data_IF_130916936285
#
_entry.id   IF_130916936285
#
_cell.length_a   1.000
_cell.length_b   1.000
_cell.length_c   1.000
_cell.angle_alpha   90.00
_cell.angle_beta   90.00
_cell.angle_gamma   90.00
#
_symmetry.space_group_name_H-M   'P 1'
#
loop_
_entity.id
_entity.type
_entity.pdbx_description
1 polymer ?
2 polymer ?
3 polymer ?
4 polymer ?
5 non-polymer ?
6 non-polymer ?
7 non-polymer ?
8 non-polymer ?
9 non-polymer ?
10 non-polymer ?
11 water ?
#
loop_
_entity_poly.entity_id
_entity_poly.type
_entity_poly.pdbx_seq_one_letter_code
_entity_poly.pdbx_strand_id
2 'polydeoxyribonucleotide' '(DC)(DG)(DG)(DC)(DA)(DT)(DA)(DC)(DG)' ?
3 'polydeoxyribonucleotide' '(DC)(DG)(DT)(DA)(8OG)' ?
4 'polydeoxyribonucleotide' '(DG)(DC)(DC)(DG)' ?
#
# COMPACT_ATOMS: atom_id res chain seq x y z
N UNK A 12 -13.15 -13.07 -17.33
CA UNK A 12 -12.26 -12.36 -16.41
C UNK A 12 -11.37 -11.43 -17.21
N UNK A 13 -11.52 -10.11 -17.03
CA UNK A 13 -10.65 -9.19 -17.78
C UNK A 13 -9.21 -9.27 -17.27
N UNK A 14 -8.30 -8.87 -18.13
CA UNK A 14 -6.89 -9.07 -17.89
C UNK A 14 -6.28 -8.03 -16.96
N UNK A 15 -6.84 -6.81 -16.86
CA UNK A 15 -6.30 -5.78 -15.98
C UNK A 15 -7.13 -5.74 -14.69
N UNK A 16 -6.46 -5.53 -13.55
CA UNK A 16 -7.21 -5.52 -12.30
C UNK A 16 -8.18 -4.35 -12.20
N UNK A 17 -7.94 -3.26 -12.92
CA UNK A 17 -8.81 -2.11 -12.86
C UNK A 17 -10.09 -2.29 -13.65
N UNK A 18 -10.23 -3.42 -14.34
CA UNK A 18 -11.42 -3.75 -15.13
C UNK A 18 -12.41 -4.63 -14.40
N UNK A 19 -12.17 -4.94 -13.14
CA UNK A 19 -13.06 -5.86 -12.45
C UNK A 19 -13.11 -5.47 -10.98
N UNK A 20 -14.23 -5.69 -10.33
CA UNK A 20 -14.29 -5.45 -8.90
C UNK A 20 -13.48 -6.46 -8.12
N UNK A 21 -12.79 -5.97 -7.10
CA UNK A 21 -12.03 -6.83 -6.20
C UNK A 21 -12.39 -6.44 -4.78
N UNK A 22 -13.17 -7.24 -4.08
CA UNK A 22 -13.58 -6.91 -2.71
C UNK A 22 -12.45 -7.20 -1.73
N UNK A 23 -12.61 -6.66 -0.51
CA UNK A 23 -11.58 -6.84 0.50
C UNK A 23 -11.49 -8.30 0.96
N UNK A 24 -12.63 -8.95 1.13
CA UNK A 24 -12.68 -10.35 1.50
C UNK A 24 -13.29 -11.13 0.35
N UNK A 25 -12.87 -12.39 0.22
CA UNK A 25 -13.20 -13.15 -1.00
C UNK A 25 -13.25 -14.64 -0.69
N UNK A 26 -13.15 -15.45 -1.74
CA UNK A 26 -13.44 -16.87 -1.68
C UNK A 26 -12.23 -17.71 -1.98
N UNK A 27 -11.06 -17.11 -2.08
CA UNK A 27 -9.85 -17.86 -2.44
C UNK A 27 -8.67 -17.40 -1.61
N UNK A 28 -8.90 -17.12 -0.33
CA UNK A 28 -7.90 -16.48 0.53
C UNK A 28 -6.61 -17.28 0.61
N UNK A 29 -6.68 -18.57 0.85
CA UNK A 29 -5.46 -19.36 0.98
C UNK A 29 -4.66 -19.44 -0.31
N UNK A 30 -5.34 -19.59 -1.44
CA UNK A 30 -4.63 -19.63 -2.71
C UNK A 30 -3.93 -18.31 -3.01
N UNK A 31 -4.63 -17.20 -2.80
CA UNK A 31 -4.04 -15.90 -3.08
C UNK A 31 -2.86 -15.63 -2.14
N UNK A 32 -2.97 -16.02 -0.88
CA UNK A 32 -1.89 -15.80 0.09
C UNK A 32 -0.63 -16.52 -0.35
N UNK A 33 -0.78 -17.75 -0.84
CA UNK A 33 0.39 -18.52 -1.29
C UNK A 33 1.06 -17.85 -2.48
N UNK A 34 0.28 -17.43 -3.46
CA UNK A 34 0.87 -16.75 -4.61
C UNK A 34 1.56 -15.45 -4.21
N UNK A 35 1.00 -14.74 -3.25
CA UNK A 35 1.62 -13.52 -2.74
C UNK A 35 2.93 -13.77 -1.99
N UNK A 36 3.10 -14.92 -1.35
CA UNK A 36 4.42 -15.28 -0.82
C UNK A 36 5.44 -15.35 -1.94
N UNK A 37 5.09 -16.00 -3.04
CA UNK A 37 6.04 -16.09 -4.13
C UNK A 37 6.29 -14.72 -4.75
N UNK A 38 5.29 -13.87 -4.82
CA UNK A 38 5.50 -12.53 -5.34
C UNK A 38 6.48 -11.77 -4.47
N UNK A 39 6.28 -11.84 -3.16
CA UNK A 39 7.14 -11.12 -2.21
C UNK A 39 8.56 -11.64 -2.29
N UNK A 40 8.74 -12.94 -2.37
CA UNK A 40 10.07 -13.50 -2.50
C UNK A 40 10.74 -13.06 -3.80
N UNK A 41 9.97 -12.95 -4.89
CA UNK A 41 10.54 -12.48 -6.14
C UNK A 41 11.04 -11.05 -5.99
N UNK A 42 10.30 -10.22 -5.28
CA UNK A 42 10.76 -8.86 -5.03
C UNK A 42 12.05 -8.82 -4.23
N UNK A 43 12.19 -9.71 -3.26
CA UNK A 43 13.41 -9.71 -2.47
C UNK A 43 14.63 -10.06 -3.30
N UNK A 44 14.45 -10.78 -4.40
CA UNK A 44 15.53 -11.11 -5.33
C UNK A 44 15.63 -10.14 -6.48
N UNK A 45 14.86 -9.08 -6.49
CA UNK A 45 14.90 -8.10 -7.57
C UNK A 45 14.23 -8.53 -8.85
N UNK A 46 13.36 -9.53 -8.80
CA UNK A 46 12.67 -10.04 -9.99
C UNK A 46 11.29 -9.38 -10.06
N UNK A 47 11.29 -8.16 -10.60
CA UNK A 47 10.06 -7.39 -10.62
C UNK A 47 9.03 -7.94 -11.61
N UNK A 48 9.47 -8.57 -12.70
CA UNK A 48 8.49 -9.16 -13.60
C UNK A 48 7.75 -10.34 -13.00
N UNK A 49 8.48 -11.23 -12.33
CA UNK A 49 7.86 -12.37 -11.66
C UNK A 49 6.99 -11.89 -10.51
N UNK A 50 7.43 -10.89 -9.75
CA UNK A 50 6.58 -10.33 -8.71
C UNK A 50 5.25 -9.90 -9.28
N UNK A 51 5.26 -9.15 -10.40
CA UNK A 51 4.01 -8.67 -10.97
C UNK A 51 3.11 -9.81 -11.39
N UNK A 52 3.65 -10.79 -12.08
CA UNK A 52 2.80 -11.91 -12.49
C UNK A 52 2.15 -12.58 -11.29
N UNK A 53 2.93 -12.89 -10.25
CA UNK A 53 2.34 -13.60 -9.10
C UNK A 53 1.33 -12.70 -8.41
N UNK A 54 1.60 -11.40 -8.31
CA UNK A 54 0.61 -10.49 -7.76
C UNK A 54 -0.66 -10.46 -8.57
N UNK A 55 -0.52 -10.40 -9.91
CA UNK A 55 -1.70 -10.39 -10.77
C UNK A 55 -2.49 -11.68 -10.67
N UNK A 56 -1.81 -12.83 -10.66
CA UNK A 56 -2.49 -14.12 -10.53
C UNK A 56 -3.24 -14.20 -9.19
N UNK A 57 -2.60 -13.75 -8.11
CA UNK A 57 -3.29 -13.74 -6.84
C UNK A 57 -4.54 -12.86 -6.91
N UNK A 58 -4.42 -11.70 -7.56
CA UNK A 58 -5.54 -10.76 -7.64
C UNK A 58 -6.71 -11.33 -8.44
N UNK A 59 -6.41 -12.05 -9.52
CA UNK A 59 -7.47 -12.73 -10.27
C UNK A 59 -8.31 -13.62 -9.36
N UNK A 60 -7.66 -14.36 -8.47
CA UNK A 60 -8.42 -15.25 -7.57
C UNK A 60 -9.27 -14.45 -6.60
N UNK A 61 -8.79 -13.27 -6.17
CA UNK A 61 -9.58 -12.42 -5.28
C UNK A 61 -10.86 -11.97 -5.95
N UNK A 62 -10.85 -11.85 -7.28
CA UNK A 62 -11.97 -11.33 -8.04
C UNK A 62 -12.99 -12.40 -8.41
N UNK A 63 -12.70 -13.69 -8.19
CA UNK A 63 -13.61 -14.74 -8.57
C UNK A 63 -14.83 -14.80 -7.65
N UNK A 64 -15.96 -15.28 -8.14
CA UNK A 64 -17.20 -15.24 -7.36
C UNK A 64 -17.35 -16.42 -6.41
N UNK A 65 -16.45 -17.39 -6.45
CA UNK A 65 -16.61 -18.61 -5.68
C UNK A 65 -15.22 -19.24 -5.51
N UNK A 66 -15.10 -20.26 -4.64
CA UNK A 66 -13.78 -20.91 -4.49
C UNK A 66 -13.37 -21.71 -5.73
N UNK A 67 -12.08 -21.65 -6.04
CA UNK A 67 -11.49 -22.63 -6.96
C UNK A 67 -11.35 -23.95 -6.20
N UNK A 68 -11.96 -25.00 -6.74
CA UNK A 68 -11.92 -26.31 -6.15
C UNK A 68 -11.27 -27.34 -7.07
N UNK A 69 -11.08 -27.03 -8.35
CA UNK A 69 -10.53 -27.99 -9.30
C UNK A 69 -9.66 -27.23 -10.28
N UNK A 70 -8.58 -27.88 -10.72
CA UNK A 70 -7.60 -27.23 -11.58
C UNK A 70 -8.24 -26.73 -12.88
N UNK A 71 -9.25 -27.46 -13.37
CA UNK A 71 -10.06 -27.07 -14.53
C UNK A 71 -10.47 -25.63 -14.49
N UNK A 72 -10.75 -25.11 -13.30
CA UNK A 72 -11.33 -23.80 -13.16
C UNK A 72 -10.33 -22.68 -13.42
N UNK A 73 -9.06 -22.98 -13.55
CA UNK A 73 -8.09 -21.96 -13.91
C UNK A 73 -7.98 -21.77 -15.42
N UNK A 74 -8.56 -22.68 -16.20
CA UNK A 74 -8.46 -22.59 -17.65
C UNK A 74 -9.04 -21.29 -18.15
N UNK A 75 -8.26 -20.58 -18.94
CA UNK A 75 -8.72 -19.34 -19.47
C UNK A 75 -8.49 -18.14 -18.58
N UNK A 76 -8.15 -18.32 -17.30
CA UNK A 76 -7.97 -17.16 -16.43
C UNK A 76 -6.67 -16.46 -16.79
N UNK A 77 -6.68 -15.15 -16.90
CA UNK A 77 -5.44 -14.44 -17.22
C UNK A 77 -4.44 -14.55 -16.07
N UNK A 78 -3.16 -14.61 -16.46
CA UNK A 78 -1.99 -14.63 -15.57
C UNK A 78 -1.76 -15.97 -14.90
N UNK A 79 -2.49 -17.00 -15.30
CA UNK A 79 -2.24 -18.36 -14.86
C UNK A 79 -1.57 -19.15 -15.96
N UNK A 80 -0.28 -19.39 -15.79
CA UNK A 80 0.48 -20.26 -16.63
C UNK A 80 0.94 -21.47 -15.87
N UNK A 81 2.00 -22.10 -16.39
CA UNK A 81 2.45 -23.35 -15.78
C UNK A 81 2.79 -23.18 -14.30
N UNK A 82 3.48 -22.10 -13.94
CA UNK A 82 3.99 -22.00 -12.57
C UNK A 82 2.89 -21.70 -11.57
N UNK A 83 2.08 -20.68 -11.84
CA UNK A 83 0.99 -20.35 -10.93
C UNK A 83 -0.04 -21.46 -10.86
N UNK A 84 -0.27 -22.15 -11.98
CA UNK A 84 -1.22 -23.26 -11.95
C UNK A 84 -0.70 -24.41 -11.12
N UNK A 85 0.61 -24.69 -11.19
CA UNK A 85 1.16 -25.76 -10.37
C UNK A 85 1.01 -25.46 -8.89
N UNK A 86 1.25 -24.22 -8.48
CA UNK A 86 1.07 -23.81 -7.09
C UNK A 86 -0.35 -24.11 -6.63
N UNK A 87 -1.32 -23.70 -7.42
CA UNK A 87 -2.72 -23.97 -7.08
C UNK A 87 -3.02 -25.46 -7.06
N UNK A 88 -2.51 -26.21 -8.04
CA UNK A 88 -2.77 -27.64 -8.09
C UNK A 88 -2.25 -28.31 -6.81
N UNK A 89 -1.05 -27.95 -6.37
CA UNK A 89 -0.48 -28.57 -5.18
C UNK A 89 -1.30 -28.22 -3.95
N UNK A 90 -1.75 -26.98 -3.83
CA UNK A 90 -2.60 -26.60 -2.70
C UNK A 90 -3.93 -27.33 -2.74
N UNK A 91 -4.53 -27.52 -3.92
CA UNK A 91 -5.80 -28.22 -4.00
C UNK A 91 -5.64 -29.70 -3.67
N UNK A 92 -4.53 -30.30 -4.09
CA UNK A 92 -4.36 -31.73 -3.89
C UNK A 92 -3.88 -32.06 -2.49
N UNK A 93 -2.92 -31.28 -1.96
CA UNK A 93 -2.26 -31.62 -0.70
C UNK A 93 -2.45 -30.61 0.41
N UNK A 94 -2.98 -29.43 0.13
CA UNK A 94 -3.15 -28.42 1.14
C UNK A 94 -1.93 -27.57 1.40
N UNK A 95 -0.84 -27.80 0.68
CA UNK A 95 0.41 -27.10 0.89
C UNK A 95 1.22 -27.21 -0.39
N UNK A 96 1.94 -26.14 -0.74
CA UNK A 96 2.80 -26.09 -1.92
C UNK A 96 4.25 -26.09 -1.44
N UNK A 97 4.99 -27.12 -1.83
CA UNK A 97 6.36 -27.29 -1.34
C UNK A 97 7.24 -26.08 -1.60
N UNK A 98 7.09 -25.47 -2.77
CA UNK A 98 7.91 -24.30 -3.07
C UNK A 98 7.59 -23.15 -2.12
N UNK A 99 6.29 -22.93 -1.87
CA UNK A 99 5.87 -21.87 -0.94
C UNK A 99 6.42 -22.15 0.44
N UNK A 100 6.32 -23.39 0.90
CA UNK A 100 6.79 -23.73 2.24
C UNK A 100 8.31 -23.58 2.36
N UNK A 101 9.03 -23.92 1.28
CA UNK A 101 10.48 -23.75 1.28
C UNK A 101 10.86 -22.27 1.36
N UNK A 102 10.09 -21.41 0.70
CA UNK A 102 10.30 -19.97 0.84
C UNK A 102 10.05 -19.55 2.27
N UNK A 103 8.91 -19.94 2.83
CA UNK A 103 8.56 -19.50 4.18
C UNK A 103 9.64 -19.85 5.19
N UNK A 104 10.25 -21.03 5.05
CA UNK A 104 11.30 -21.55 5.92
C UNK A 104 12.68 -21.01 5.57
N UNK A 105 12.77 -20.12 4.60
CA UNK A 105 14.04 -19.64 4.09
C UNK A 105 14.59 -18.56 5.01
N UNK A 106 15.84 -18.77 5.47
CA UNK A 106 16.54 -17.72 6.20
C UNK A 106 16.61 -16.45 5.37
N UNK A 107 16.82 -16.59 4.06
CA UNK A 107 16.81 -15.41 3.19
C UNK A 107 15.45 -14.71 3.22
N UNK A 108 14.36 -15.45 3.03
CA UNK A 108 13.04 -14.82 3.01
C UNK A 108 12.72 -14.18 4.36
N UNK A 109 12.98 -14.92 5.45
CA UNK A 109 12.60 -14.41 6.76
C UNK A 109 13.38 -13.16 7.12
N UNK A 110 14.68 -13.14 6.81
CA UNK A 110 15.47 -11.97 7.14
C UNK A 110 15.15 -10.80 6.23
N UNK A 111 14.99 -11.04 4.93
CA UNK A 111 14.62 -9.93 4.05
C UNK A 111 13.27 -9.33 4.44
N UNK A 112 12.30 -10.17 4.81
CA UNK A 112 11.03 -9.65 5.28
C UNK A 112 11.19 -8.83 6.55
N UNK A 113 11.95 -9.34 7.52
CA UNK A 113 12.17 -8.58 8.75
C UNK A 113 12.81 -7.22 8.46
N UNK A 114 13.88 -7.22 7.66
CA UNK A 114 14.62 -5.96 7.47
C UNK A 114 13.82 -4.96 6.63
N UNK A 115 13.16 -5.41 5.56
CA UNK A 115 12.40 -4.48 4.72
C UNK A 115 11.16 -3.94 5.45
N UNK A 116 10.71 -4.60 6.51
CA UNK A 116 9.61 -4.04 7.28
C UNK A 116 10.01 -2.81 8.05
N UNK A 117 11.31 -2.56 8.23
CA UNK A 117 11.77 -1.41 8.96
C UNK A 117 11.55 -0.17 8.11
N UNK A 118 10.94 0.86 8.69
CA UNK A 118 10.81 2.14 8.01
C UNK A 118 12.20 2.70 7.78
N UNK A 119 12.54 2.99 6.49
CA UNK A 119 13.85 3.48 6.12
C UNK A 119 14.73 2.44 5.45
N UNK A 120 14.27 1.19 5.39
CA UNK A 120 15.02 0.08 4.81
C UNK A 120 14.22 -0.50 3.68
N UNK A 121 14.83 -0.51 2.48
CA UNK A 121 14.25 -1.16 1.32
C UNK A 121 14.98 -2.45 0.98
N UNK A 122 14.59 -3.04 -0.16
CA UNK A 122 15.19 -4.31 -0.56
C UNK A 122 16.69 -4.18 -0.70
N UNK A 123 17.15 -3.10 -1.33
CA UNK A 123 18.58 -2.98 -1.60
C UNK A 123 19.40 -2.89 -0.31
N UNK A 124 18.93 -2.10 0.67
CA UNK A 124 19.65 -2.05 1.94
C UNK A 124 19.58 -3.39 2.66
N UNK A 125 18.38 -3.98 2.72
CA UNK A 125 18.21 -5.26 3.39
C UNK A 125 19.12 -6.32 2.80
N UNK A 126 19.18 -6.39 1.46
CA UNK A 126 20.03 -7.35 0.80
C UNK A 126 21.51 -7.13 1.15
N UNK A 127 21.94 -5.87 1.20
CA UNK A 127 23.34 -5.61 1.54
C UNK A 127 23.65 -6.04 2.97
N UNK A 128 22.73 -5.76 3.90
CA UNK A 128 22.92 -6.22 5.26
C UNK A 128 22.93 -7.74 5.35
N UNK A 129 22.01 -8.39 4.63
CA UNK A 129 22.01 -9.85 4.55
C UNK A 129 23.35 -10.38 4.07
N UNK A 130 23.89 -9.81 2.99
CA UNK A 130 25.16 -10.29 2.46
C UNK A 130 26.30 -10.05 3.44
N UNK A 131 26.21 -9.02 4.28
CA UNK A 131 27.20 -8.76 5.33
C UNK A 131 27.07 -9.71 6.51
N UNK A 132 26.03 -10.54 6.55
CA UNK A 132 25.86 -11.49 7.60
C UNK A 132 24.88 -11.12 8.67
N UNK A 133 24.22 -9.98 8.56
CA UNK A 133 23.28 -9.52 9.58
C UNK A 133 21.99 -10.27 9.44
N UNK A 134 21.34 -10.56 10.57
CA UNK A 134 20.14 -11.39 10.56
C UNK A 134 19.01 -10.88 11.45
N UNK A 135 19.29 -10.13 12.52
CA UNK A 135 18.27 -9.75 13.49
C UNK A 135 18.26 -8.25 13.69
N UNK A 136 17.15 -7.75 14.25
CA UNK A 136 17.09 -6.32 14.57
C UNK A 136 18.19 -5.94 15.56
N UNK A 137 18.47 -6.78 16.52
CA UNK A 137 19.53 -6.46 17.46
C UNK A 137 20.91 -6.44 16.81
N UNK A 138 21.14 -7.25 15.77
CA UNK A 138 22.35 -7.08 14.98
C UNK A 138 22.49 -5.65 14.48
N UNK A 139 21.39 -5.09 13.96
CA UNK A 139 21.41 -3.73 13.41
C UNK A 139 21.62 -2.70 14.51
N UNK A 140 20.97 -2.91 15.66
CA UNK A 140 21.12 -1.97 16.76
C UNK A 140 22.54 -1.92 17.28
N UNK A 141 23.33 -2.97 17.09
CA UNK A 141 24.71 -3.00 17.58
C UNK A 141 25.67 -2.23 16.69
N UNK A 142 25.20 -1.59 15.61
CA UNK A 142 26.04 -0.74 14.77
C UNK A 142 25.26 0.48 14.29
N UNK A 143 24.76 1.29 15.22
CA UNK A 143 23.85 2.39 14.83
C UNK A 143 24.50 3.45 13.95
N UNK A 144 25.83 3.53 13.93
CA UNK A 144 26.48 4.48 13.04
C UNK A 144 26.28 4.11 11.58
N UNK A 145 26.02 2.83 11.30
CA UNK A 145 25.66 2.31 10.00
C UNK A 145 24.21 2.61 9.62
N UNK A 146 23.50 3.42 10.40
CA UNK A 146 22.08 3.66 10.17
C UNK A 146 21.80 5.12 9.90
N UNK A 147 20.87 5.38 9.00
CA UNK A 147 20.39 6.73 8.81
C UNK A 147 19.46 7.10 9.96
N UNK A 148 19.26 8.41 10.13
CA UNK A 148 18.33 8.87 11.15
C UNK A 148 16.95 8.26 10.93
N UNK A 149 16.54 8.12 9.67
CA UNK A 149 15.24 7.53 9.39
C UNK A 149 15.18 6.07 9.86
N UNK A 150 16.25 5.30 9.58
CA UNK A 150 16.33 3.90 9.99
C UNK A 150 16.40 3.76 11.51
N UNK A 151 17.07 4.68 12.18
CA UNK A 151 17.11 4.66 13.63
C UNK A 151 15.68 4.76 14.19
N UNK A 152 14.89 5.69 13.68
CA UNK A 152 13.53 5.84 14.13
C UNK A 152 12.70 4.61 13.79
N UNK A 153 12.86 4.09 12.56
CA UNK A 153 12.18 2.87 12.20
C UNK A 153 12.51 1.71 13.12
N UNK A 154 13.76 1.61 13.54
CA UNK A 154 14.18 0.50 14.40
C UNK A 154 13.74 0.72 15.85
N UNK A 155 13.75 1.96 16.33
CA UNK A 155 13.26 2.22 17.69
C UNK A 155 11.77 1.92 17.79
N UNK A 156 10.99 2.31 16.77
CA UNK A 156 9.55 2.17 16.80
C UNK A 156 9.03 0.88 16.15
N UNK A 157 9.93 -0.04 15.77
CA UNK A 157 9.52 -1.20 14.96
C UNK A 157 8.44 -2.02 15.63
N UNK A 158 8.56 -2.26 16.93
CA UNK A 158 7.57 -3.10 17.59
C UNK A 158 6.18 -2.49 17.53
N UNK A 159 6.04 -1.21 17.88
CA UNK A 159 4.73 -0.57 17.78
C UNK A 159 4.24 -0.56 16.34
N UNK A 160 5.11 -0.26 15.38
CA UNK A 160 4.71 -0.16 14.00
C UNK A 160 4.33 -1.51 13.40
N UNK A 161 4.67 -2.60 14.05
CA UNK A 161 4.31 -3.90 13.52
C UNK A 161 2.92 -4.34 13.91
N UNK A 162 2.25 -3.61 14.79
CA UNK A 162 0.90 -3.92 15.26
C UNK A 162 -0.07 -3.00 14.53
N UNK A 163 -1.13 -3.45 13.88
CA UNK A 163 -2.02 -2.52 13.22
C UNK A 163 -2.89 -1.72 14.18
N UNK A 164 -3.45 -0.64 13.65
CA UNK A 164 -4.37 0.19 14.40
C UNK A 164 -5.76 -0.05 13.84
N UNK A 165 -6.73 0.30 14.64
CA UNK A 165 -8.14 0.13 14.32
C UNK A 165 -8.71 1.41 13.71
N UNK A 166 -9.85 1.26 13.01
CA UNK A 166 -10.52 2.43 12.44
C UNK A 166 -10.86 3.47 13.51
N UNK A 167 -11.22 3.03 14.74
CA UNK A 167 -11.51 3.99 15.79
C UNK A 167 -10.28 4.85 16.13
N UNK A 168 -9.09 4.23 16.10
CA UNK A 168 -7.83 4.95 16.25
C UNK A 168 -7.64 5.96 15.12
N UNK A 169 -7.95 5.55 13.90
CA UNK A 169 -7.87 6.40 12.70
C UNK A 169 -8.76 7.63 12.86
N UNK A 170 -9.96 7.45 13.40
CA UNK A 170 -10.89 8.57 13.52
C UNK A 170 -10.41 9.58 14.57
N UNK A 171 -9.81 9.08 15.66
CA UNK A 171 -9.16 9.94 16.65
C UNK A 171 -8.00 10.72 16.04
N UNK A 172 -7.17 10.04 15.24
CA UNK A 172 -6.07 10.70 14.55
C UNK A 172 -6.59 11.78 13.59
N UNK A 173 -7.69 11.50 12.91
CA UNK A 173 -8.19 12.47 11.94
C UNK A 173 -8.65 13.74 12.63
N UNK A 174 -9.22 13.65 13.83
CA UNK A 174 -9.67 14.85 14.51
C UNK A 174 -8.49 15.74 14.91
N UNK A 175 -7.37 15.14 15.33
CA UNK A 175 -6.22 15.96 15.71
C UNK A 175 -5.63 16.61 14.46
N UNK A 176 -5.59 15.89 13.36
CA UNK A 176 -5.07 16.46 12.12
C UNK A 176 -5.98 17.60 11.63
N UNK A 177 -7.29 17.41 11.71
CA UNK A 177 -8.21 18.46 11.31
C UNK A 177 -8.07 19.72 12.16
N UNK A 178 -7.79 19.56 13.45
CA UNK A 178 -7.58 20.75 14.29
C UNK A 178 -6.38 21.56 13.81
N UNK A 179 -5.26 20.87 13.56
CA UNK A 179 -4.05 21.56 13.12
C UNK A 179 -4.26 22.17 11.75
N UNK A 180 -4.90 21.44 10.85
CA UNK A 180 -5.16 21.92 9.50
C UNK A 180 -6.06 23.14 9.50
N UNK A 181 -7.06 23.16 10.38
CA UNK A 181 -7.95 24.31 10.47
C UNK A 181 -7.25 25.58 10.90
N UNK A 182 -6.27 25.48 11.81
CA UNK A 182 -5.46 26.62 12.20
C UNK A 182 -4.46 27.00 11.12
N UNK A 183 -3.91 26.01 10.45
CA UNK A 183 -2.95 26.27 9.39
C UNK A 183 -3.61 27.00 8.23
N UNK A 184 -4.83 26.62 7.88
CA UNK A 184 -5.56 27.22 6.74
C UNK A 184 -7.04 26.96 6.92
N UNK A 185 -7.77 27.92 7.47
CA UNK A 185 -9.22 27.78 7.58
C UNK A 185 -9.86 27.45 6.25
N UNK A 186 -10.76 26.47 6.27
CA UNK A 186 -11.42 25.97 5.10
C UNK A 186 -10.75 24.79 4.45
N UNK A 187 -9.52 24.47 4.81
CA UNK A 187 -8.89 23.27 4.25
C UNK A 187 -9.58 22.04 4.81
N UNK A 188 -9.58 20.99 4.00
CA UNK A 188 -10.26 19.74 4.32
C UNK A 188 -9.25 18.60 4.43
N UNK A 189 -9.68 17.58 5.16
CA UNK A 189 -8.90 16.36 5.42
C UNK A 189 -9.73 15.15 5.02
N UNK A 190 -9.19 14.32 4.13
CA UNK A 190 -9.85 13.11 3.62
C UNK A 190 -9.01 11.91 3.97
N UNK A 191 -9.62 10.90 4.58
CA UNK A 191 -8.97 9.62 4.85
C UNK A 191 -8.83 8.83 3.56
N UNK A 192 -7.62 8.37 3.28
CA UNK A 192 -7.37 7.58 2.08
C UNK A 192 -6.82 6.21 2.46
N UNK A 193 -5.99 5.63 1.60
CA UNK A 193 -5.41 4.32 1.87
C UNK A 193 -6.39 3.21 2.08
N UNK A 194 -5.92 2.17 2.78
CA UNK A 194 -6.70 0.98 2.94
C UNK A 194 -7.95 1.17 3.75
N UNK A 195 -7.96 2.12 4.69
CA UNK A 195 -9.16 2.40 5.44
C UNK A 195 -10.27 2.91 4.53
N UNK A 196 -9.95 3.74 3.54
CA UNK A 196 -10.99 4.15 2.58
C UNK A 196 -11.50 2.95 1.76
N UNK A 197 -10.69 1.93 1.55
CA UNK A 197 -11.10 0.72 0.84
C UNK A 197 -11.89 -0.21 1.73
N UNK A 198 -12.16 0.13 2.99
CA UNK A 198 -12.98 -0.68 3.88
C UNK A 198 -12.24 -1.44 4.94
N UNK A 199 -10.93 -1.33 5.04
CA UNK A 199 -10.25 -2.07 6.10
C UNK A 199 -10.74 -1.65 7.46
N UNK A 200 -10.81 -2.64 8.35
CA UNK A 200 -11.14 -2.33 9.72
C UNK A 200 -9.91 -2.10 10.57
N UNK A 201 -8.77 -2.57 10.06
CA UNK A 201 -7.47 -2.42 10.68
C UNK A 201 -6.45 -2.08 9.62
N UNK A 202 -5.21 -1.88 10.05
CA UNK A 202 -4.16 -1.71 9.10
C UNK A 202 -3.15 -0.73 9.63
N UNK A 203 -2.08 -0.61 8.87
CA UNK A 203 -0.96 0.27 9.18
C UNK A 203 -0.96 1.55 8.38
N UNK A 204 -1.67 1.57 7.25
CA UNK A 204 -1.55 2.66 6.27
C UNK A 204 -2.56 3.76 6.56
N UNK A 205 -2.26 4.55 7.57
CA UNK A 205 -3.08 5.70 7.94
C UNK A 205 -2.62 6.86 7.07
N UNK A 206 -3.46 7.25 6.11
CA UNK A 206 -3.11 8.31 5.16
C UNK A 206 -4.20 9.36 5.05
N UNK A 207 -3.80 10.60 5.03
CA UNK A 207 -4.73 11.72 4.90
C UNK A 207 -4.34 12.56 3.70
N UNK A 208 -5.32 13.05 3.01
CA UNK A 208 -5.17 13.92 1.84
C UNK A 208 -5.85 15.25 2.14
N UNK A 209 -5.10 16.33 2.01
CA UNK A 209 -5.50 17.67 2.45
C UNK A 209 -5.58 18.56 1.21
N UNK A 210 -6.67 19.36 1.10
CA UNK A 210 -6.80 20.32 0.02
C UNK A 210 -7.56 21.52 0.55
N UNK A 211 -7.83 22.47 -0.34
CA UNK A 211 -8.63 23.64 -0.03
C UNK A 211 -9.48 23.94 -1.26
N UNK A 212 -10.75 24.38 -1.08
CA UNK A 212 -11.60 24.59 -2.25
C UNK A 212 -11.16 25.70 -3.18
N UNK A 213 -10.32 26.61 -2.73
CA UNK A 213 -9.85 27.73 -3.54
C UNK A 213 -8.47 27.38 -4.09
N UNK A 214 -8.40 27.12 -5.38
CA UNK A 214 -7.15 26.77 -6.03
C UNK A 214 -6.04 27.74 -5.67
N UNK A 215 -4.90 27.18 -5.22
CA UNK A 215 -3.74 27.96 -4.87
C UNK A 215 -3.61 28.21 -3.37
N UNK A 216 -4.70 28.17 -2.64
CA UNK A 216 -4.60 28.48 -1.21
C UNK A 216 -3.82 27.41 -0.48
N UNK A 217 -3.74 26.22 -1.02
CA UNK A 217 -3.02 25.14 -0.37
C UNK A 217 -1.50 25.25 -0.51
N UNK A 218 -0.99 26.19 -1.31
CA UNK A 218 0.46 26.34 -1.43
C UNK A 218 1.05 26.63 -0.06
N UNK A 219 2.13 25.95 0.27
CA UNK A 219 2.83 26.20 1.53
C UNK A 219 2.15 25.60 2.72
N UNK A 220 1.10 24.80 2.54
CA UNK A 220 0.29 24.35 3.66
C UNK A 220 1.01 23.29 4.52
N UNK A 221 1.67 22.33 3.91
CA UNK A 221 2.16 21.20 4.68
C UNK A 221 3.15 21.58 5.76
N UNK A 222 4.13 22.45 5.54
CA UNK A 222 4.98 22.87 6.65
C UNK A 222 4.21 23.48 7.82
N UNK A 223 3.15 24.25 7.51
CA UNK A 223 2.36 24.89 8.56
C UNK A 223 1.58 23.86 9.37
N UNK A 224 1.10 22.80 8.72
CA UNK A 224 0.43 21.71 9.43
C UNK A 224 1.41 20.95 10.30
N UNK A 225 2.58 20.63 9.74
CA UNK A 225 3.59 19.89 10.49
C UNK A 225 4.06 20.65 11.71
N UNK A 226 4.27 21.97 11.57
CA UNK A 226 4.74 22.74 12.72
C UNK A 226 3.73 22.67 13.85
N UNK A 227 2.44 22.75 13.49
CA UNK A 227 1.39 22.75 14.51
C UNK A 227 1.26 21.36 15.17
N UNK A 228 1.38 20.29 14.41
CA UNK A 228 1.33 18.95 15.02
C UNK A 228 2.54 18.73 15.90
N UNK A 229 3.71 19.23 15.49
CA UNK A 229 4.90 19.16 16.33
C UNK A 229 4.70 19.91 17.62
N UNK A 230 4.13 21.11 17.54
CA UNK A 230 3.95 21.91 18.74
C UNK A 230 3.01 21.22 19.74
N UNK A 231 2.09 20.40 19.23
CA UNK A 231 1.18 19.64 20.07
C UNK A 231 1.83 18.43 20.72
N UNK A 232 3.08 18.11 20.36
CA UNK A 232 3.76 16.95 20.91
C UNK A 232 3.39 15.63 20.31
N UNK A 233 2.80 15.61 19.13
CA UNK A 233 2.26 14.42 18.54
C UNK A 233 3.21 13.74 17.57
N UNK A 234 4.28 14.39 17.17
CA UNK A 234 5.16 13.91 16.13
C UNK A 234 6.39 13.29 16.76
N UNK A 235 6.47 11.97 16.71
CA UNK A 235 7.66 11.27 17.15
C UNK A 235 8.77 11.29 16.14
N UNK A 236 8.44 11.39 14.85
CA UNK A 236 9.43 11.48 13.79
C UNK A 236 8.81 12.09 12.56
N UNK A 237 9.57 13.00 11.95
CA UNK A 237 9.34 13.46 10.59
C UNK A 237 10.66 13.92 9.99
N UNK A 238 10.70 13.98 8.66
N UNK A 259 7.15 21.23 0.63
CA UNK A 259 6.92 19.79 0.36
C UNK A 259 5.44 19.47 0.27
N UNK A 260 5.09 18.31 -0.33
CA UNK A 260 3.70 17.92 -0.44
C UNK A 260 3.36 16.56 0.14
N UNK A 261 4.32 15.70 0.49
CA UNK A 261 4.09 14.47 1.21
C UNK A 261 4.96 14.49 2.46
N UNK A 262 4.38 14.11 3.60
CA UNK A 262 5.10 13.97 4.86
C UNK A 262 4.89 12.59 5.43
N UNK A 263 5.98 11.82 5.60
CA UNK A 263 5.95 10.47 6.14
C UNK A 263 6.30 10.57 7.61
N UNK A 264 5.35 10.40 8.49
CA UNK A 264 5.72 10.62 9.88
C UNK A 264 5.31 9.47 10.77
N UNK A 265 5.81 9.55 11.99
CA UNK A 265 5.44 8.64 13.07
C UNK A 265 4.76 9.51 14.12
N UNK A 266 3.50 9.19 14.42
CA UNK A 266 2.58 9.90 15.30
C UNK A 266 2.49 9.17 16.63
N UNK A 267 2.02 9.91 17.63
CA UNK A 267 1.85 9.45 19.01
C UNK A 267 0.35 9.25 19.25
N UNK A 268 -0.10 7.99 19.16
CA UNK A 268 -1.52 7.64 19.24
C UNK A 268 -1.89 7.27 20.67
N UNK A 269 -2.82 7.99 21.32
CA UNK A 269 -3.24 7.62 22.68
C UNK A 269 -3.79 6.22 22.72
N UNK A 270 -3.50 5.54 23.83
CA UNK A 270 -4.01 4.23 24.17
C UNK A 270 -4.37 4.31 25.65
N UNK A 271 -5.24 3.45 26.12
CA UNK A 271 -5.59 3.48 27.55
C UNK A 271 -4.34 3.46 28.43
N UNK A 272 -4.13 4.53 29.20
CA UNK A 272 -3.02 4.62 30.13
C UNK A 272 -1.66 4.88 29.52
N UNK A 273 -1.58 5.02 28.19
CA UNK A 273 -0.30 5.14 27.52
C UNK A 273 -0.49 5.61 26.09
N UNK A 274 0.33 5.13 25.16
CA UNK A 274 0.27 5.55 23.76
C UNK A 274 1.09 4.56 22.96
N UNK A 275 0.98 4.64 21.63
CA UNK A 275 1.85 3.86 20.78
C UNK A 275 2.20 4.70 19.57
N UNK A 276 3.25 4.28 18.89
CA UNK A 276 3.66 4.91 17.65
C UNK A 276 2.85 4.35 16.49
N UNK A 277 2.53 5.21 15.54
CA UNK A 277 1.77 4.85 14.34
C UNK A 277 2.33 5.61 13.15
N UNK A 278 2.44 4.98 12.01
CA UNK A 278 2.84 5.64 10.78
C UNK A 278 1.65 6.36 10.16
N UNK A 279 1.81 7.65 9.91
CA UNK A 279 0.78 8.50 9.31
C UNK A 279 1.44 9.25 8.17
N UNK A 280 0.78 9.24 7.01
CA UNK A 280 1.23 10.04 5.88
C UNK A 280 0.25 11.18 5.65
N UNK A 281 0.79 12.36 5.49
CA UNK A 281 -0.01 13.53 5.16
C UNK A 281 0.38 14.02 3.79
N UNK A 282 -0.61 14.33 2.96
CA UNK A 282 -0.39 14.70 1.58
C UNK A 282 -1.24 15.91 1.27
N UNK A 283 -0.68 16.88 0.58
CA UNK A 283 -1.42 18.07 0.12
C UNK A 283 -1.55 18.03 -1.40
N UNK A 284 -2.73 18.37 -1.92
CA UNK A 284 -2.91 18.53 -3.37
C UNK A 284 -3.78 19.76 -3.62
N UNK A 285 -3.53 20.50 -4.71
CA UNK A 285 -4.51 21.53 -5.10
C UNK A 285 -5.81 20.85 -5.52
N UNK A 286 -6.92 21.57 -5.38
CA UNK A 286 -8.22 20.98 -5.62
C UNK A 286 -8.33 20.48 -7.05
N UNK A 287 -7.71 21.15 -8.02
CA UNK A 287 -7.71 20.66 -9.40
C UNK A 287 -7.14 19.24 -9.50
N UNK A 288 -6.17 18.90 -8.68
CA UNK A 288 -5.53 17.59 -8.73
C UNK A 288 -6.13 16.61 -7.74
N UNK A 289 -7.02 17.06 -6.88
CA UNK A 289 -7.51 16.25 -5.76
C UNK A 289 -8.08 14.92 -6.24
N UNK A 290 -8.90 14.83 -7.30
CA UNK A 290 -9.41 13.49 -7.69
C UNK A 290 -8.31 12.51 -8.05
N UNK A 291 -7.24 13.00 -8.71
CA UNK A 291 -6.13 12.12 -9.07
C UNK A 291 -5.34 11.69 -7.86
N UNK A 292 -5.17 12.57 -6.89
CA UNK A 292 -4.44 12.21 -5.68
C UNK A 292 -5.27 11.27 -4.83
N UNK A 293 -6.59 11.52 -4.73
CA UNK A 293 -7.49 10.64 -4.00
C UNK A 293 -7.47 9.24 -4.61
N UNK A 294 -7.53 9.16 -5.92
CA UNK A 294 -7.48 7.85 -6.61
C UNK A 294 -6.16 7.14 -6.29
N UNK A 295 -5.04 7.83 -6.47
CA UNK A 295 -3.75 7.18 -6.26
C UNK A 295 -3.55 6.72 -4.82
N UNK A 296 -3.83 7.61 -3.85
CA UNK A 296 -3.62 7.33 -2.44
C UNK A 296 -4.63 6.36 -1.85
N UNK A 297 -5.73 6.07 -2.56
CA UNK A 297 -6.68 5.05 -2.10
C UNK A 297 -6.25 3.66 -2.51
N UNK A 298 -5.47 3.52 -3.56
CA UNK A 298 -4.92 2.19 -3.89
C UNK A 298 -5.97 1.24 -4.41
N UNK A 299 -5.72 -0.05 -4.26
CA UNK A 299 -4.47 -0.66 -3.78
C UNK A 299 -3.29 -0.36 -4.68
N UNK A 300 -2.08 -0.71 -4.23
CA UNK A 300 -0.89 -0.55 -5.05
C UNK A 300 -1.04 -1.24 -6.40
N UNK A 301 -1.46 -2.52 -6.39
CA UNK A 301 -1.61 -3.20 -7.65
C UNK A 301 -2.69 -2.54 -8.51
N UNK A 302 -3.79 -2.11 -7.87
CA UNK A 302 -4.82 -1.42 -8.65
C UNK A 302 -4.25 -0.22 -9.38
N UNK A 303 -3.45 0.60 -8.70
CA UNK A 303 -2.91 1.80 -9.33
C UNK A 303 -1.93 1.48 -10.44
N UNK A 304 -1.06 0.49 -10.24
CA UNK A 304 -0.13 0.09 -11.30
C UNK A 304 -0.90 -0.39 -12.53
N UNK A 305 -1.94 -1.18 -12.28
CA UNK A 305 -2.76 -1.71 -13.36
C UNK A 305 -3.54 -0.63 -14.07
N UNK A 306 -4.05 0.34 -13.33
CA UNK A 306 -4.77 1.46 -13.93
C UNK A 306 -3.85 2.30 -14.80
N UNK A 307 -2.63 2.56 -14.35
CA UNK A 307 -1.67 3.34 -15.11
C UNK A 307 -1.20 2.57 -16.33
N UNK A 308 -1.03 1.24 -16.20
CA UNK A 308 -0.67 0.41 -17.34
C UNK A 308 -1.78 0.42 -18.37
N UNK A 309 -3.03 0.25 -17.91
CA UNK A 309 -4.19 0.29 -18.80
C UNK A 309 -4.27 1.63 -19.53
N UNK A 310 -4.19 2.71 -18.77
CA UNK A 310 -4.26 4.04 -19.35
C UNK A 310 -3.28 4.15 -20.51
N UNK A 311 -2.01 3.83 -20.25
CA UNK A 311 -0.96 4.06 -21.24
C UNK A 311 -1.07 3.09 -22.39
N UNK A 312 -1.20 1.79 -22.09
CA UNK A 312 -1.13 0.76 -23.13
C UNK A 312 -2.42 0.61 -23.92
N UNK A 313 -3.59 0.77 -23.28
CA UNK A 313 -4.87 0.62 -23.97
C UNK A 313 -5.45 1.93 -24.47
N UNK A 314 -5.20 3.04 -23.77
CA UNK A 314 -5.81 4.32 -24.13
C UNK A 314 -4.81 5.38 -24.60
N UNK A 315 -3.51 5.14 -24.50
CA UNK A 315 -2.53 6.13 -24.91
C UNK A 315 -2.46 7.38 -24.06
N UNK A 316 -2.93 7.30 -22.81
CA UNK A 316 -2.95 8.42 -21.88
C UNK A 316 -2.05 8.10 -20.70
N UNK A 317 -1.44 9.13 -20.12
CA UNK A 317 -0.41 8.94 -19.10
C UNK A 317 -0.98 9.40 -17.76
N UNK A 318 -1.12 8.48 -16.83
CA UNK A 318 -1.75 8.72 -15.54
C UNK A 318 -0.76 8.75 -14.39
N UNK A 319 -0.91 9.72 -13.48
CA UNK A 319 -0.19 9.70 -12.21
C UNK A 319 -1.10 10.29 -11.13
N UNK A 320 -0.56 10.53 -9.94
CA UNK A 320 -1.39 11.02 -8.86
C UNK A 320 -1.68 12.51 -8.95
N UNK A 321 -1.18 13.18 -10.00
CA UNK A 321 -1.45 14.59 -10.23
C UNK A 321 -2.38 14.85 -11.40
N UNK A 322 -2.56 13.91 -12.33
CA UNK A 322 -3.33 14.22 -13.51
C UNK A 322 -3.24 13.10 -14.53
N UNK A 323 -3.85 13.38 -15.67
CA UNK A 323 -3.99 12.43 -16.78
C UNK A 323 -3.72 13.21 -18.05
N UNK A 324 -2.66 12.85 -18.75
CA UNK A 324 -2.13 13.61 -19.87
C UNK A 324 -2.38 12.91 -21.18
N UNK A 325 -2.85 13.66 -22.17
CA UNK A 325 -2.99 13.18 -23.54
C UNK A 325 -1.73 13.64 -24.27
N UNK A 326 -0.79 12.75 -24.59
CA UNK A 326 0.47 13.18 -25.23
C UNK A 326 0.33 13.55 -26.69
N UNK A 327 -0.80 13.27 -27.33
CA UNK A 327 -0.98 13.70 -28.72
C UNK A 327 -1.54 15.13 -28.78
N UNK A 328 -2.58 15.45 -27.99
CA UNK A 328 -3.05 16.82 -27.86
C UNK A 328 -2.16 17.68 -26.98
N UNK A 329 -1.35 17.07 -26.12
CA UNK A 329 -0.52 17.79 -25.17
C UNK A 329 -1.39 18.57 -24.18
N UNK A 330 -2.44 17.89 -23.69
CA UNK A 330 -3.40 18.49 -22.78
C UNK A 330 -3.64 17.56 -21.58
N UNK A 331 -3.96 18.17 -20.44
CA UNK A 331 -4.32 17.46 -19.22
C UNK A 331 -5.84 17.43 -19.11
N UNK A 332 -6.37 16.29 -18.77
CA UNK A 332 -7.79 16.18 -18.48
C UNK A 332 -8.11 16.89 -17.18
N UNK A 333 -9.22 17.60 -17.16
CA UNK A 333 -9.75 18.14 -15.93
C UNK A 333 -10.61 17.04 -15.35
N UNK A 334 -10.55 16.85 -14.08
CA UNK A 334 -11.46 15.95 -13.40
C UNK A 334 -11.96 16.64 -12.17
N UNK A 335 -13.28 16.50 -11.91
CA UNK A 335 -13.87 16.99 -10.68
C UNK A 335 -14.20 15.87 -9.72
N UNK A 336 -13.97 14.61 -10.11
CA UNK A 336 -14.33 13.45 -9.31
C UNK A 336 -13.57 12.25 -9.81
N UNK A 337 -13.46 11.23 -8.94
CA UNK A 337 -12.96 9.93 -9.41
C UNK A 337 -13.84 9.37 -10.52
N UNK A 338 -15.17 9.56 -10.45
CA UNK A 338 -16.04 9.11 -11.53
C UNK A 338 -15.58 9.69 -12.87
N UNK A 339 -15.19 10.97 -12.91
CA UNK A 339 -14.68 11.57 -14.16
C UNK A 339 -13.49 10.76 -14.68
N UNK A 340 -12.56 10.40 -13.79
CA UNK A 340 -11.34 9.72 -14.27
C UNK A 340 -11.66 8.35 -14.87
N UNK A 341 -12.52 7.57 -14.21
CA UNK A 341 -12.94 6.29 -14.79
C UNK A 341 -13.58 6.51 -16.15
N UNK A 342 -14.44 7.53 -16.28
CA UNK A 342 -15.08 7.80 -17.57
C UNK A 342 -14.05 8.18 -18.61
N UNK A 343 -13.08 9.05 -18.27
CA UNK A 343 -12.04 9.44 -19.22
C UNK A 343 -11.36 8.19 -19.81
N UNK A 344 -11.12 7.18 -18.97
CA UNK A 344 -10.39 5.97 -19.31
C UNK A 344 -11.27 4.90 -19.90
N UNK A 345 -12.57 5.14 -20.05
CA UNK A 345 -13.44 4.12 -20.59
C UNK A 345 -13.62 2.90 -19.72
N UNK A 346 -13.53 3.07 -18.41
CA UNK A 346 -13.66 1.99 -17.44
C UNK A 346 -14.96 2.17 -16.67
N UNK A 347 -15.61 1.08 -16.32
CA UNK A 347 -16.74 1.16 -15.41
C UNK A 347 -16.26 1.53 -14.01
N UNK A 348 -16.98 2.44 -13.37
CA UNK A 348 -16.60 2.95 -12.08
C UNK A 348 -16.54 1.83 -11.06
N UNK A 349 -15.49 1.86 -10.24
CA UNK A 349 -15.36 0.97 -9.07
C UNK A 349 -15.25 1.82 -7.83
N UNK A 350 -16.10 1.64 -6.84
CA UNK A 350 -15.94 2.34 -5.57
C UNK A 350 -14.69 1.86 -4.86
N UNK A 351 -14.17 2.59 -3.87
CA UNK A 351 -12.93 2.19 -3.18
C UNK A 351 -12.93 0.77 -2.67
N UNK A 352 -14.06 0.32 -2.15
CA UNK A 352 -14.05 -1.00 -1.55
C UNK A 352 -14.03 -2.12 -2.59
N UNK A 353 -14.06 -1.80 -3.89
CA UNK A 353 -13.87 -2.75 -4.97
C UNK A 353 -12.55 -2.58 -5.67
N UNK A 354 -11.60 -1.88 -5.03
CA UNK A 354 -10.28 -1.63 -5.57
C UNK A 354 -9.20 -2.38 -4.79
N UNK A 355 -9.59 -3.45 -4.11
CA UNK A 355 -8.68 -4.24 -3.28
C UNK A 355 -7.95 -5.28 -4.11
N UNK A 356 -7.39 -4.86 -5.24
CA UNK A 356 -6.67 -5.78 -6.12
C UNK A 356 -5.45 -6.24 -5.40
X LIG E 1 -1.80 3.14 3.92
X LIG F 1 11.02 -0.58 4.79
X LIG G 1 0.98 5.36 4.47
X LIG H 1 11.66 -11.06 -13.05
X LIG I 1 1.18 -8.50 -4.89
X LIG J 1 -14.34 -19.94 -9.31
X LIG J 1 -15.43 -19.07 -9.35
X LIG J 1 -14.67 -21.37 -9.71
X LIG J 1 -15.06 -21.37 -11.06
X LIG K 1 -12.01 17.89 -0.92
X LIG K 1 -12.35 18.96 -0.05
X LIG K 1 -13.19 17.43 -1.77
X LIG K 1 -13.90 16.46 -1.04
X LIG L 1 -8.85 -5.84 7.49
X LIG L 1 -8.35 -6.10 6.15
X LIG L 1 -10.22 -5.44 7.68
X LIG L 1 -7.99 -4.83 8.08
X LIG M 1 -0.18 7.68 -4.75
X LIG M 1 -0.24 7.11 -6.01
X LIG M 1 1.07 7.36 -4.02
X LIG M 1 2.14 7.99 -4.71
#
# INVERSE_FOLDING_TARGET
GSAAAPLSPAWMPAYACQRPTPLTHHNTGLSEALEILAEAAGFEGSEGRLLTFCRAASVLKALPSPVTTLSQLQGLPHFGEHSSRVVQELLEHGVCEEVERVRRSERYQTMKLFTQIFGVGVKTADRWYREGLRTLDDLREQPQKLTQQQKAGLQHHQDLSTPVLRSDVDALQQVVEEAVGQALPGATVTLTGGFRRGKLQGHDVDFLITHPKEGQEAGLLPRVMCRLQDQGLILYHQHQHSCCESPTRLAQQSHMDAFERSFCIFRLPQPGSWKAVRVDLVVAPVSQFPFALLGWTGSKLFQRELRRFSRKEKGLWLNSHGLFDPEQKTFFQAASEEDIFRHLGLEYLPPEQRNA
MG MG
NA NA
NA NA
CL CL
DTT S1
EDO C1 O1 C2 O2
EDO C1 O1 C2 O2
EPE S O1S O2S O3S
EDO C1 O1 C2 O2
#
